data_IF_929643203865
#
_entry.id   IF_929643203865
#
_cell.length_a   1.000
_cell.length_b   1.000
_cell.length_c   1.000
_cell.angle_alpha   90.00
_cell.angle_beta   90.00
_cell.angle_gamma   90.00
#
_symmetry.space_group_name_H-M   'P 1'
#
loop_
_entity.id
_entity.type
_entity.pdbx_description
1 polymer ?
#
# COMPACT_ATOMS: atom_id res chain seq x y z
N UNK A 1 -5.30 -6.19 -8.17
CA UNK A 1 -5.50 -7.55 -7.94
C UNK A 1 -4.34 -7.95 -7.87
N UNK A 2 -3.18 -7.20 -7.74
CA UNK A 2 -1.58 -7.19 -6.89
C UNK A 2 -1.30 -7.88 -5.16
N UNK A 3 -2.70 -7.54 -4.19
CA UNK A 3 -2.24 -7.96 -3.31
C UNK A 3 -2.84 -9.47 -2.77
N UNK A 4 -3.55 -9.12 -3.72
CA UNK A 4 -4.45 -10.84 -3.63
C UNK A 4 -3.31 -12.04 -3.72
N UNK A 5 -2.84 -11.65 -4.66
CA UNK A 5 -1.64 -12.77 -5.03
C UNK A 5 -0.59 -12.81 -4.44
N UNK A 6 0.22 -11.40 -3.55
CA UNK A 6 0.98 -11.55 -2.52
C UNK A 6 0.82 -12.32 -1.42
N UNK A 7 -0.46 -11.53 -1.34
CA UNK A 7 -1.48 -12.66 0.27
C UNK A 7 -1.79 -13.73 0.02
N UNK A 8 -1.70 -14.61 -0.98
CA UNK A 8 -1.71 -16.16 -1.02
C UNK A 8 -0.01 -16.72 -1.25
N UNK A 9 0.82 -16.11 -1.64
CA UNK A 9 1.98 -16.61 -1.54
C UNK A 9 2.86 -16.67 -0.61
N UNK A 10 2.35 -15.47 0.46
CA UNK A 10 2.29 -14.96 1.73
C UNK A 10 2.12 -16.11 2.48
N UNK A 11 0.62 -16.52 2.68
CA UNK A 11 -0.19 -17.90 3.22
C UNK A 11 0.45 -19.16 2.87
N UNK A 12 0.87 -19.30 1.51
CA UNK A 12 1.81 -20.74 1.29
C UNK A 12 2.69 -20.54 1.97
N UNK A 13 3.76 -19.60 2.21
CA UNK A 13 5.03 -19.57 2.55
C UNK A 13 4.99 -20.10 3.98
N UNK A 14 4.13 -19.05 4.59
CA UNK A 14 3.94 -19.52 5.97
C UNK A 14 3.26 -20.42 6.60
N UNK A 15 2.81 -21.57 5.42
CA UNK A 15 2.04 -22.98 6.08
C UNK A 15 3.35 -23.91 5.64
N UNK A 16 4.38 -23.59 4.82
CA UNK A 16 5.51 -24.65 4.47
C UNK A 16 6.11 -24.36 5.87
N UNK A 17 6.67 -23.19 5.69
CA UNK A 17 7.20 -22.86 6.98
C UNK A 17 6.68 -23.47 8.58
N UNK A 18 5.71 -23.63 8.60
CA UNK A 18 4.76 -24.48 10.02
C UNK A 18 5.29 -25.70 9.72
N UNK A 19 4.63 -26.36 8.62
CA UNK A 19 4.90 -27.73 8.23
C UNK A 19 6.69 -28.13 8.84
N UNK A 20 7.61 -28.04 8.19
CA UNK A 20 9.00 -27.43 8.69
C UNK A 20 9.50 -27.47 9.72
N UNK A 21 8.72 -26.34 10.84
CA UNK A 21 8.75 -26.58 11.90
C UNK A 21 8.27 -27.96 12.66
N UNK A 22 7.11 -28.20 12.20
CA UNK A 22 6.47 -29.29 12.68
C UNK A 22 7.29 -31.02 12.05
N UNK A 23 7.55 -30.73 11.47
CA UNK A 23 8.80 -31.97 10.81
C UNK A 23 10.15 -32.17 11.83
N UNK A 24 10.15 -30.96 12.73
CA UNK A 24 11.33 -30.97 13.83
C UNK A 24 10.65 -31.61 15.10
N UNK A 25 9.70 -31.75 15.37
CA UNK A 25 9.15 -32.51 16.63
C UNK A 25 8.38 -33.71 15.95
N UNK A 26 9.02 -34.81 15.78
CA UNK A 26 8.80 -36.11 15.50
C UNK A 26 7.81 -36.69 16.84
N UNK A 27 7.66 -36.42 17.89
CA UNK A 27 7.64 -36.48 18.97
C UNK A 27 5.58 -36.77 19.43
N UNK A 28 5.30 -35.60 18.03
CA UNK A 28 4.17 -34.87 18.16
C UNK A 28 2.78 -36.27 17.31
N UNK A 29 2.07 -36.55 17.97
CA UNK A 29 0.95 -37.11 17.29
C UNK A 29 0.34 -36.11 15.34
N UNK A 30 0.20 -36.76 15.03
CA UNK A 30 -0.40 -36.09 13.83
C UNK A 30 -1.68 -35.04 14.29
N UNK A 31 -2.66 -35.25 14.98
CA UNK A 31 -3.34 -34.43 15.40
C UNK A 31 -2.60 -33.51 16.12
N UNK A 32 -1.61 -33.73 17.09
CA UNK A 32 -0.97 -32.27 17.58
C UNK A 32 -0.26 -31.76 16.64
N UNK A 33 0.33 -32.47 15.52
CA UNK A 33 1.15 -31.90 14.49
C UNK A 33 0.18 -30.44 13.64
N UNK A 34 -0.63 -31.18 13.69
CA UNK A 34 -1.93 -30.33 12.99
C UNK A 34 -2.52 -29.22 13.14
N UNK A 35 -2.48 -29.29 14.89
CA UNK A 35 -3.11 -28.17 15.95
C UNK A 35 -1.66 -27.27 15.50
N UNK A 36 -0.62 -27.36 15.85
CA UNK A 36 0.45 -26.56 15.33
C UNK A 36 0.68 -25.75 14.60
N UNK A 37 0.70 -26.65 13.22
CA UNK A 37 0.70 -26.15 11.96
C UNK A 37 -0.32 -25.05 12.08
N UNK A 38 -1.51 -25.56 12.24
CA UNK A 38 -2.33 -24.51 12.04
C UNK A 38 -2.30 -23.23 13.25
N UNK A 39 -2.31 -23.15 14.33
CA UNK A 39 -2.03 -22.00 15.43
C UNK A 39 -0.91 -21.06 15.06
N UNK A 40 0.22 -22.12 14.90
CA UNK A 40 1.06 -21.32 13.70
C UNK A 40 0.93 -20.40 12.54
N UNK A 41 0.48 -20.95 12.04
CA UNK A 41 0.03 -20.06 10.57
C UNK A 41 -0.70 -18.78 10.59
N UNK A 42 -1.73 -19.08 11.41
CA UNK A 42 -2.17 -18.02 12.32
C UNK A 42 -2.29 -16.67 12.72
N UNK A 43 -1.17 -16.63 13.49
CA UNK A 43 0.14 -16.33 14.74
C UNK A 43 0.96 -15.27 13.79
N UNK A 44 1.33 -15.88 12.49
CA UNK A 44 2.35 -15.59 11.79
C UNK A 44 1.46 -14.41 10.71
N UNK A 45 0.31 -14.52 10.20
CA UNK A 45 -0.57 -13.91 9.03
C UNK A 45 -0.72 -13.13 9.97
N UNK A 46 -1.54 -13.08 11.21
CA UNK A 46 -1.99 -11.62 11.96
C UNK A 46 -0.97 -11.07 12.98
N UNK A 47 0.44 -11.36 12.36
CA UNK A 47 1.93 -10.67 12.66
C UNK A 47 2.35 -9.86 11.23
N UNK A 48 2.19 -10.47 10.39
CA UNK A 48 2.68 -9.60 9.19
C UNK A 48 1.51 -9.42 8.77
N UNK A 49 0.06 -9.72 8.33
CA UNK A 49 -1.07 -8.29 9.01
C UNK A 49 -0.79 -6.61 9.41
N UNK A 50 -0.34 -7.14 10.69
CA UNK A 50 -0.76 -5.98 12.09
C UNK A 50 0.54 -5.05 11.20
N UNK A 51 1.63 -5.79 10.43
CA UNK A 51 2.90 -5.19 10.49
C UNK A 51 2.97 -4.42 9.49
N UNK A 52 2.08 -4.68 8.36
CA UNK A 52 1.56 -4.17 6.86
C UNK A 52 0.90 -2.73 7.23
N UNK A 53 -0.07 -3.41 7.89
CA UNK A 53 -1.15 -2.31 8.58
C UNK A 53 0.00 -1.16 9.07
N UNK A 54 0.26 -1.59 10.09
CA UNK A 54 1.54 -0.32 10.85
C UNK A 54 2.36 0.32 9.82
N UNK A 55 2.90 -0.09 9.05
CA UNK A 55 3.33 0.26 7.66
C UNK A 55 2.75 1.37 6.59
N UNK A 56 1.26 1.00 6.59
CA UNK A 56 0.72 1.80 5.79
C UNK A 56 0.41 2.89 6.42
N UNK A 57 -0.18 3.13 7.63
CA UNK A 57 -0.41 3.96 8.62
C UNK A 57 0.69 5.61 8.75
N UNK A 58 1.86 4.75 9.06
CA UNK A 58 3.14 5.28 9.32
C UNK A 58 3.44 5.78 7.80
N UNK A 59 3.00 5.16 6.73
CA UNK A 59 3.75 5.82 5.12
C UNK A 59 2.17 7.15 4.94
N UNK A 60 1.01 6.89 5.49
CA UNK A 60 0.31 7.83 5.33
C UNK A 60 0.25 8.43 6.09
N UNK A 61 0.95 8.84 6.89
CA UNK A 61 1.15 9.60 7.98
C UNK A 61 2.43 10.69 7.46
N UNK A 62 3.40 9.89 6.56
CA UNK A 62 4.16 10.64 5.74
C UNK A 62 3.18 11.03 4.46
N UNK A 63 2.65 10.97 3.95
CA UNK A 63 1.95 10.72 2.91
C UNK A 63 1.18 12.42 3.14
N UNK A 64 0.14 12.78 4.08
CA UNK A 64 -0.83 13.62 4.39
C UNK A 64 0.09 14.98 4.18
N UNK A 65 1.46 15.27 5.25
CA UNK A 65 2.52 16.18 5.14
C UNK A 65 2.91 16.24 3.09
N UNK A 66 3.25 15.20 3.30
CA UNK A 66 3.57 15.66 0.79
C UNK A 66 2.01 16.10 0.78
N UNK A 67 0.95 15.43 0.47
CA UNK A 67 -0.09 15.97 -0.07
C UNK A 67 -0.61 17.14 -0.10
N UNK A 68 -0.69 18.15 0.99
CA UNK A 68 -0.75 19.66 1.41
C UNK A 68 -0.15 20.10 0.74
N UNK A 69 1.22 19.85 0.46
CA UNK A 69 2.46 20.55 -0.13
C UNK A 69 1.80 20.60 -1.59
N UNK A 70 1.80 19.16 -2.63
CA UNK A 70 1.39 19.40 -3.59
C UNK A 70 0.19 19.99 -4.14
N UNK A 71 -0.66 19.74 -3.24
CA UNK A 71 -2.00 20.44 -3.81
C UNK A 71 -1.49 22.67 -3.91
N UNK A 72 -0.97 22.73 -2.96
CA UNK A 72 -0.43 24.04 -3.07
C UNK A 72 0.13 24.71 -4.18
N UNK A 73 1.28 23.75 -4.52
CA UNK A 73 1.71 23.83 -5.94
C UNK A 73 1.03 23.24 -6.94
N UNK A 74 0.17 22.84 -6.60
CA UNK A 74 -0.83 22.30 -8.17
C UNK A 74 -1.36 23.18 -8.29
N UNK A 75 -2.14 24.17 -7.06
CA UNK A 75 -3.28 25.11 -7.70
C UNK A 75 -2.36 26.38 -7.73
N UNK A 76 -1.27 26.78 -7.48
CA UNK A 76 -0.59 27.75 -8.50
C UNK A 76 -0.22 27.63 -9.42
N UNK A 77 -0.06 26.31 -9.83
CA UNK A 77 0.51 25.40 -11.35
C UNK A 77 -0.78 25.75 -12.15
N UNK A 78 -1.88 25.77 -11.73
CA UNK A 78 -3.21 25.65 -12.62
C UNK A 78 -3.70 27.09 -12.22
N UNK A 79 -3.24 28.01 -11.80
CA UNK A 79 -3.74 29.44 -11.54
C UNK A 79 -2.73 30.18 -12.46
N UNK A 80 -1.43 29.77 -12.36
CA UNK A 80 -0.63 30.32 -13.72
C UNK A 80 -0.90 29.89 -14.52
N UNK A 81 -1.82 28.57 -15.57
CA UNK A 81 -1.95 28.62 -16.52
C UNK A 81 -3.18 29.06 -16.95
N UNK A 82 -4.33 29.28 -15.99
CA UNK A 82 -5.21 30.12 -16.27
C UNK A 82 -5.28 31.38 -16.55
N UNK A 83 -4.08 32.02 -15.34
CA UNK A 83 -3.60 33.20 -15.80
C UNK A 83 -3.40 33.51 -17.24
N UNK A 84 -2.49 32.95 -17.87
CA UNK A 84 -1.49 32.35 -18.70
C UNK A 84 -2.38 32.52 -20.30
N UNK A 85 -3.29 31.43 -20.36
CA UNK A 85 -4.24 31.65 -21.17
C UNK A 85 -5.02 32.53 -21.38
N UNK A 86 -5.96 33.14 -20.41
CA UNK A 86 -6.80 34.33 -20.30
C UNK A 86 -5.67 35.80 -21.05
N UNK A 87 -4.52 35.73 -20.37
CA UNK A 87 -3.68 37.10 -20.93
C UNK A 87 -3.52 36.78 -22.64
N UNK A 88 -3.56 35.15 -22.82
CA UNK A 88 -3.31 34.91 -24.69
C UNK A 88 -4.52 35.34 -25.52
N UNK A 89 -5.50 34.93 -24.70
CA UNK A 89 -7.69 35.31 -25.33
C UNK A 89 -7.29 36.79 -25.27
N UNK A 90 -7.03 37.52 -24.10
CA UNK A 90 -7.24 39.15 -24.12
C UNK A 90 -6.06 39.34 -25.29
N UNK A 91 -4.54 38.80 -25.18
CA UNK A 91 -3.86 39.70 -26.33
C UNK A 91 -4.48 39.12 -28.12
N UNK A 92 -5.09 37.84 -27.76
CA UNK A 92 -5.59 37.54 -30.01
C UNK A 92 -6.85 38.12 -29.31
N UNK A 93 -7.68 37.96 -28.91
CA UNK A 93 -8.89 39.62 -29.07
C UNK A 93 -8.22 41.08 -29.41
N UNK A 94 -7.47 41.46 -28.78
CA UNK A 94 -7.03 42.70 -29.41
C UNK A 94 -5.88 42.81 -30.47
N UNK A 95 -5.22 41.54 -30.54
CA UNK A 95 -4.68 41.28 -32.09
C UNK A 95 -5.89 40.95 -33.21
N UNK A 96 -7.17 40.79 -32.48
CA UNK A 96 -8.24 40.53 -34.10
C UNK A 96 -9.01 41.17 -33.85
N UNK A 97 -9.59 41.63 -32.55
CA UNK A 97 -10.36 43.03 -32.45
C UNK A 97 -10.56 44.10 -33.30
N UNK A 98 -11.66 44.72 -34.14
CA UNK A 98 -11.79 45.11 -35.50
C UNK A 98 -11.00 46.50 -35.80
#
# INVERSE_FOLDING_TARGET
MEGFLVWQAEAKQARSAAQRFADRLPWLTTAQRDEVIRVYTADRLETSRATVCHLAERSQAMRQEYTARYSTLRARLLGWSLAAAAVAVVIQELLLGP
#
